data_IF_750945245030
#
_entry.id   IF_750945245030
#
_cell.length_a   1.000
_cell.length_b   1.000
_cell.length_c   1.000
_cell.angle_alpha   90.00
_cell.angle_beta   90.00
_cell.angle_gamma   90.00
#
_symmetry.space_group_name_H-M   'P 1'
#
loop_
_entity.id
_entity.type
_entity.pdbx_description
1 polymer ?
#
# COMPACT_ATOMS: atom_id res chain seq x y z
N UNK A 1 -20.24 20.41 -26.01
CA UNK A 1 -19.59 18.80 -25.06
C UNK A 1 -20.28 17.73 -25.58
N UNK A 2 -19.65 16.61 -26.25
CA UNK A 2 -19.51 15.87 -26.66
C UNK A 2 -19.92 14.71 -25.96
N UNK A 3 -21.07 14.19 -25.20
CA UNK A 3 -21.43 13.18 -24.49
C UNK A 3 -20.75 11.64 -25.02
N UNK A 4 -19.79 11.20 -23.76
CA UNK A 4 -19.19 10.37 -24.07
C UNK A 4 -20.03 8.96 -23.92
N UNK A 5 -19.70 7.79 -24.94
CA UNK A 5 -20.96 6.83 -25.60
C UNK A 5 -21.19 6.03 -23.66
N UNK A 6 -22.73 5.22 -23.49
CA UNK A 6 -23.09 4.89 -22.64
C UNK A 6 -22.12 4.10 -22.20
N UNK A 7 -21.03 3.37 -22.75
CA UNK A 7 -20.81 2.04 -22.73
C UNK A 7 -19.80 2.08 -21.84
N UNK A 8 -19.66 3.27 -20.92
CA UNK A 8 -18.35 3.43 -20.16
C UNK A 8 -19.13 3.29 -18.32
N UNK A 9 -20.01 2.96 -18.17
CA UNK A 9 -20.71 3.03 -17.10
C UNK A 9 -20.96 2.27 -16.46
N UNK A 10 -20.25 0.69 -16.82
CA UNK A 10 -20.17 -0.50 -16.14
C UNK A 10 -18.96 -1.21 -16.40
N UNK A 11 -18.09 -0.23 -16.88
CA UNK A 11 -16.72 -1.06 -16.91
C UNK A 11 -15.31 -0.93 -15.76
N UNK A 12 -15.81 -2.17 -15.30
CA UNK A 12 -15.52 -2.54 -14.16
C UNK A 12 -13.90 -2.77 -14.80
N UNK A 13 -12.42 -2.71 -14.30
CA UNK A 13 -11.40 -2.83 -14.78
C UNK A 13 -10.97 -4.33 -13.63
N UNK A 14 -11.10 -5.43 -13.55
CA UNK A 14 -10.96 -6.78 -12.41
C UNK A 14 -12.12 -6.20 -11.58
N UNK A 15 -10.81 -6.01 -10.06
CA UNK A 15 -11.80 -5.58 -9.36
C UNK A 15 -11.36 -4.28 -8.83
N UNK A 16 -11.10 -3.90 -9.72
CA UNK A 16 -11.82 -1.93 -9.41
C UNK A 16 -12.78 -1.44 -10.12
N UNK A 17 -13.49 -0.89 -9.21
CA UNK A 17 -14.67 -0.25 -10.02
C UNK A 17 -14.64 1.52 -9.70
N UNK A 18 -14.40 2.12 -11.00
CA UNK A 18 -14.35 3.49 -11.10
C UNK A 18 -15.41 4.06 -10.39
N UNK A 19 -15.55 4.36 -9.01
CA UNK A 19 -17.05 5.46 -9.04
C UNK A 19 -16.60 6.53 -9.65
N UNK A 20 -17.75 7.64 -10.13
CA UNK A 20 -17.82 8.75 -11.05
C UNK A 20 -18.81 9.38 -10.19
N UNK A 21 -18.29 10.59 -9.49
CA UNK A 21 -18.84 11.58 -8.34
C UNK A 21 -18.85 12.97 -9.01
N UNK A 22 -19.18 14.09 -9.05
CA UNK A 22 -19.37 15.40 -9.19
C UNK A 22 -18.99 15.92 -7.91
N UNK A 23 -18.11 17.01 -8.25
CA UNK A 23 -17.62 18.15 -7.02
C UNK A 23 -18.32 19.21 -7.00
N UNK A 24 -18.26 19.95 -5.95
CA UNK A 24 -19.24 21.02 -5.53
C UNK A 24 -19.38 22.01 -6.84
N UNK A 25 -18.15 22.35 -7.64
CA UNK A 25 -17.89 23.17 -8.38
C UNK A 25 -18.25 22.45 -10.18
N UNK A 26 -19.02 21.41 -9.69
CA UNK A 26 -19.77 20.47 -10.83
C UNK A 26 -18.26 19.96 -11.98
N UNK A 27 -17.21 19.65 -11.58
CA UNK A 27 -16.45 18.70 -11.90
C UNK A 27 -16.14 17.11 -11.50
N UNK A 28 -16.01 16.57 -12.76
CA UNK A 28 -16.01 15.05 -12.59
C UNK A 28 -14.78 14.53 -12.24
N UNK A 29 -15.33 13.93 -11.07
CA UNK A 29 -14.37 13.14 -9.93
C UNK A 29 -14.31 11.70 -10.33
N UNK A 30 -13.42 11.34 -10.24
CA UNK A 30 -13.19 9.79 -10.66
C UNK A 30 -12.77 9.09 -9.43
N UNK A 31 -13.16 8.59 -8.61
CA UNK A 31 -12.82 7.91 -7.03
C UNK A 31 -12.33 6.35 -7.85
N UNK A 32 -11.72 5.81 -7.49
CA UNK A 32 -11.04 4.23 -7.74
C UNK A 32 -11.88 3.36 -6.46
N UNK A 33 -12.30 2.49 -6.58
CA UNK A 33 -12.61 1.85 -5.60
C UNK A 33 -11.90 0.98 -4.59
N UNK A 34 -11.11 1.93 -3.94
CA UNK A 34 -9.73 1.55 -3.70
C UNK A 34 -9.71 0.20 -2.38
N UNK A 35 -10.66 0.19 -1.84
CA UNK A 35 -10.52 -0.48 -0.52
C UNK A 35 -11.83 -1.89 -0.44
N UNK A 36 -11.37 -3.24 -0.66
CA UNK A 36 -11.78 -4.07 -0.10
C UNK A 36 -12.80 -4.36 0.31
N UNK A 37 -13.86 -5.15 1.05
CA UNK A 37 -14.88 -5.27 1.95
C UNK A 37 -13.82 -6.08 3.02
N UNK A 38 -14.44 -5.79 4.46
CA UNK A 38 -13.40 -6.31 5.58
C UNK A 38 -13.84 -7.40 6.01
N UNK A 39 -13.07 -8.42 5.31
CA UNK A 39 -13.33 -9.99 5.67
C UNK A 39 -14.16 -10.43 7.10
N UNK A 40 -13.35 -9.60 7.99
CA UNK A 40 -13.64 -9.49 9.21
C UNK A 40 -12.98 -10.86 9.52
N UNK A 41 -13.28 -12.00 10.12
CA UNK A 41 -13.31 -13.23 10.91
C UNK A 41 -12.18 -14.22 9.60
N UNK A 42 -13.24 -13.76 8.16
CA UNK A 42 -11.98 -15.08 7.25
C UNK A 42 -10.93 -14.26 7.21
N UNK A 43 -10.35 -12.62 7.34
CA UNK A 43 -9.18 -12.23 7.23
C UNK A 43 -8.11 -12.89 7.64
N UNK A 44 -6.99 -13.41 7.33
CA UNK A 44 -6.12 -14.33 8.12
C UNK A 44 -5.36 -13.26 9.22
N UNK A 45 -5.01 -11.97 8.83
CA UNK A 45 -4.49 -11.10 10.09
C UNK A 45 -5.55 -10.91 11.23
N UNK A 46 -6.85 -11.24 10.70
CA UNK A 46 -8.30 -10.67 12.14
C UNK A 46 -7.77 -10.53 13.55
N UNK A 47 -7.02 -11.60 13.84
CA UNK A 47 -6.66 -12.10 15.25
C UNK A 47 -5.88 -11.09 16.05
N UNK A 48 -5.03 -10.66 14.52
CA UNK A 48 -3.57 -9.42 14.97
C UNK A 48 -4.57 -8.37 14.81
N UNK A 49 -5.65 -7.87 14.11
CA UNK A 49 -5.99 -6.91 13.32
C UNK A 49 -6.53 -5.86 14.45
N UNK A 50 -6.49 -4.75 15.27
CA UNK A 50 -6.68 -3.75 15.97
C UNK A 50 -7.97 -3.69 15.71
N UNK A 51 -8.61 -2.70 14.24
CA UNK A 51 -9.55 -2.18 13.91
C UNK A 51 -10.58 -3.72 13.71
N UNK A 52 -10.34 -5.17 13.48
CA UNK A 52 -11.19 -6.07 13.17
C UNK A 52 -11.62 -6.11 14.44
N UNK A 53 -10.42 -5.76 16.08
CA UNK A 53 -11.00 -6.31 17.31
C UNK A 53 -12.01 -5.34 17.81
N UNK A 54 -11.90 -3.88 17.57
CA UNK A 54 -13.00 -2.47 17.78
C UNK A 54 -13.88 -2.89 17.04
N UNK A 55 -14.10 -2.91 15.75
CA UNK A 55 -14.82 -2.74 14.79
C UNK A 55 -16.63 -3.54 15.24
N UNK A 56 -16.32 -4.86 16.08
CA UNK A 56 -17.32 -5.81 16.29
C UNK A 56 -18.73 -4.73 16.11
N UNK A 57 -19.09 -4.03 15.86
CA UNK A 57 -20.11 -3.04 15.96
C UNK A 57 -20.55 -2.87 14.66
N UNK A 58 -21.53 -3.69 14.06
CA UNK A 58 -22.52 -3.23 12.83
C UNK A 58 -22.58 -1.50 12.59
N UNK A 59 -22.50 -0.98 11.09
CA UNK A 59 -22.63 0.34 11.31
C UNK A 59 -24.43 0.71 11.71
N UNK A 60 -24.10 2.23 12.17
CA UNK A 60 -25.89 1.97 13.29
C UNK A 60 -26.83 2.70 11.83
N UNK A 61 -26.10 2.61 10.03
CA UNK A 61 -27.21 2.81 8.79
C UNK A 61 -27.68 1.58 8.16
N UNK A 62 -27.76 0.53 8.35
CA UNK A 62 -27.78 -1.43 8.13
C UNK A 62 -27.29 -1.00 7.14
N UNK A 63 -25.96 -0.88 6.64
CA UNK A 63 -25.40 -1.07 5.59
C UNK A 63 -24.39 -2.11 5.62
N UNK A 64 -24.41 -3.18 5.27
CA UNK A 64 -23.69 -4.41 5.16
C UNK A 64 -22.30 -4.45 4.73
N UNK A 65 -21.55 -3.83 4.33
CA UNK A 65 -20.56 -3.49 3.96
C UNK A 65 -19.34 -2.82 4.93
N UNK A 66 -18.48 -3.48 5.45
CA UNK A 66 -17.39 -2.47 5.89
C UNK A 66 -16.09 -2.59 5.44
N UNK A 67 -15.32 -1.34 4.82
CA UNK A 67 -14.21 -1.50 4.46
C UNK A 67 -13.05 -1.67 5.36
N UNK A 68 -12.14 -2.09 4.65
CA UNK A 68 -10.97 -2.89 5.29
C UNK A 68 -9.95 -1.69 5.74
N UNK A 69 -9.91 -1.18 6.81
CA UNK A 69 -9.47 0.18 8.15
C UNK A 69 -7.78 0.27 7.63
N UNK A 70 -7.36 -0.90 7.91
CA UNK A 70 -5.76 -1.17 7.31
C UNK A 70 -5.67 -1.25 6.28
N UNK A 71 -6.13 -1.41 5.17
CA UNK A 71 -5.81 -0.97 3.69
C UNK A 71 -5.81 0.74 3.76
N UNK A 72 -7.29 0.98 3.90
CA UNK A 72 -7.89 2.19 3.77
C UNK A 72 -6.13 3.40 4.44
N UNK A 73 -5.91 3.12 5.92
CA UNK A 73 -4.68 4.12 6.35
C UNK A 73 -3.22 4.04 5.39
N UNK A 74 -3.33 2.28 4.74
CA UNK A 74 -2.27 2.31 4.05
C UNK A 74 -2.02 3.36 2.89
N UNK A 75 -3.11 2.94 2.36
CA UNK A 75 -3.42 3.68 1.19
C UNK A 75 -3.24 5.03 0.85
N UNK A 76 -3.87 5.75 2.12
CA UNK A 76 -3.57 7.03 1.96
C UNK A 76 -2.29 7.77 2.62
N UNK A 77 -1.74 6.82 3.27
CA UNK A 77 -0.04 6.71 3.55
C UNK A 77 0.54 7.03 2.18
N UNK A 78 0.37 5.97 1.60
CA UNK A 78 0.73 5.96 0.27
C UNK A 78 1.11 7.34 -0.85
N UNK A 79 -0.38 7.48 -0.29
CA UNK A 79 -1.19 8.40 -1.57
C UNK A 79 -0.61 10.07 -0.94
N UNK A 80 -0.34 9.95 0.56
CA UNK A 80 0.20 11.45 1.21
C UNK A 80 1.87 11.08 0.96
N UNK A 81 2.92 10.31 0.66
CA UNK A 81 4.17 10.35 0.93
C UNK A 81 4.13 10.67 -1.00
N UNK A 82 3.41 10.19 -1.69
CA UNK A 82 3.32 10.83 -3.41
C UNK A 82 3.04 11.94 -3.75
N UNK A 83 2.07 12.53 -2.73
CA UNK A 83 1.76 14.21 -3.28
C UNK A 83 2.46 14.88 -2.74
N UNK A 84 3.47 14.71 -1.41
CA UNK A 84 4.27 15.26 -0.83
C UNK A 84 5.95 15.42 -1.47
N UNK A 85 6.21 14.45 -1.84
CA UNK A 85 7.52 13.84 -2.44
C UNK A 85 7.44 14.26 -4.25
N UNK A 86 6.52 14.30 -4.99
CA UNK A 86 6.40 14.38 -6.11
C UNK A 86 5.50 15.56 -6.60
N UNK A 87 5.93 16.45 -7.58
CA UNK A 87 4.70 17.56 -8.94
C UNK A 87 4.41 16.97 -9.35
N UNK A 88 3.21 16.41 -9.69
CA UNK A 88 2.50 15.49 -10.49
C UNK A 88 1.43 16.65 -11.73
N UNK A 89 1.37 16.48 -12.66
CA UNK A 89 0.57 16.63 -13.62
C UNK A 89 -0.60 15.70 -13.57
N UNK A 90 -1.89 16.19 -14.30
CA UNK A 90 -2.81 15.75 -14.60
C UNK A 90 -2.89 14.49 -15.20
N UNK A 91 -2.04 13.81 -16.06
CA UNK A 91 -1.61 12.87 -16.74
C UNK A 91 -0.70 11.99 -15.89
N UNK A 92 0.42 12.42 -15.08
CA UNK A 92 0.95 11.72 -13.88
C UNK A 92 0.44 11.13 -13.02
N UNK A 93 -0.40 11.81 -12.34
CA UNK A 93 -2.10 11.44 -11.34
C UNK A 93 -2.73 10.54 -11.88
N UNK A 94 -3.20 10.51 -13.12
CA UNK A 94 -4.16 9.49 -13.75
C UNK A 94 -2.68 8.55 -13.43
N UNK A 95 -1.76 8.14 -14.24
CA UNK A 95 -0.40 7.20 -13.91
C UNK A 95 -0.40 6.85 -12.68
N UNK A 96 -0.50 6.96 -11.97
CA UNK A 96 -0.28 7.03 -9.97
C UNK A 96 -1.72 6.36 -10.13
N UNK A 97 -2.72 7.02 -10.06
CA UNK A 97 -4.17 5.87 -9.60
C UNK A 97 -4.00 4.88 -10.42
N UNK A 98 -3.61 4.68 -11.37
CA UNK A 98 -4.34 3.24 -12.64
C UNK A 98 -3.03 2.31 -12.37
N UNK A 99 -1.69 3.00 -12.12
CA UNK A 99 -0.83 1.67 -12.22
C UNK A 99 -0.28 1.91 -10.61
N UNK A 100 0.21 2.53 -10.27
CA UNK A 100 0.83 2.79 -8.64
C UNK A 100 -0.09 2.21 -7.84
N UNK A 101 -1.03 2.50 -7.57
CA UNK A 101 -1.98 2.22 -6.43
C UNK A 101 -2.53 1.03 -6.31
N UNK A 102 -2.86 0.28 -7.16
CA UNK A 102 -2.98 -0.62 -7.57
C UNK A 102 -2.08 -1.97 -7.17
N UNK A 103 -0.56 -1.26 -7.88
CA UNK A 103 0.71 -2.41 -7.27
C UNK A 103 0.38 -2.14 -4.92
N UNK A 104 -0.11 -0.86 -4.80
CA UNK A 104 0.41 -0.95 -3.51
C UNK A 104 -0.44 -1.56 -3.00
N UNK A 105 -2.18 -1.63 -3.43
CA UNK A 105 -3.00 -2.47 -2.91
C UNK A 105 -2.56 -3.65 -2.53
N UNK A 106 -2.45 -4.17 -3.82
CA UNK A 106 -1.95 -5.59 -3.85
C UNK A 106 -0.78 -6.20 -2.64
N UNK A 107 0.14 -5.59 -2.73
CA UNK A 107 1.15 -5.51 -1.45
C UNK A 107 0.88 -5.62 -0.66
N UNK A 108 0.05 -4.47 0.01
CA UNK A 108 -0.78 -4.25 1.60
C UNK A 108 -1.62 -5.86 1.74
N UNK A 109 -2.50 -6.41 0.69
CA UNK A 109 -3.00 -7.46 0.41
C UNK A 109 -2.29 -8.79 1.31
N UNK A 110 -1.18 -8.75 0.28
CA UNK A 110 0.06 -9.74 0.52
C UNK A 110 0.72 -9.45 1.82
N UNK A 111 1.11 -8.72 2.28
CA UNK A 111 1.50 -8.68 3.56
C UNK A 111 0.43 -8.72 4.97
N UNK A 112 -1.08 -8.67 4.51
CA UNK A 112 -1.67 -8.91 5.41
C UNK A 112 -2.19 -10.16 5.27
N UNK A 113 -1.51 -11.04 3.89
CA UNK A 113 -1.68 -12.44 3.67
C UNK A 113 -0.28 -13.22 4.99
N UNK A 114 0.91 -12.62 4.57
CA UNK A 114 1.92 -13.18 5.32
C UNK A 114 1.77 -12.63 6.99
N UNK A 115 1.12 -12.05 7.69
CA UNK A 115 0.79 -11.77 9.09
C UNK A 115 -0.28 -13.43 9.06
N UNK A 116 -1.01 -14.25 8.55
CA UNK A 116 -1.42 -15.60 8.39
C UNK A 116 -0.70 -16.45 8.43
N UNK A 117 0.35 -16.51 8.13
CA UNK A 117 1.63 -17.32 7.73
C UNK A 117 2.17 -18.00 9.19
N UNK A 118 1.92 -19.24 9.77
CA UNK A 118 2.18 -20.15 10.82
C UNK A 118 3.78 -19.92 10.86
N UNK A 119 4.57 -20.72 10.20
CA UNK A 119 5.77 -21.16 9.88
C UNK A 119 6.40 -20.27 8.84
N UNK A 120 7.43 -19.56 8.80
CA UNK A 120 8.34 -18.79 7.49
C UNK A 120 8.98 -20.32 7.03
N UNK A 121 9.24 -21.12 7.34
CA UNK A 121 9.76 -22.72 6.90
C UNK A 121 8.97 -23.94 6.56
N UNK A 122 8.70 -24.45 5.27
CA UNK A 122 8.56 -25.84 5.37
C UNK A 122 9.22 -26.83 5.43
N UNK A 123 9.38 -28.23 5.90
CA UNK A 123 10.13 -29.34 5.27
C UNK A 123 9.25 -30.11 4.18
N UNK A 124 9.55 -30.30 3.25
CA UNK A 124 9.68 -31.02 2.07
C UNK A 124 9.74 -32.62 2.23
N UNK A 125 8.93 -33.24 1.51
CA UNK A 125 9.01 -34.69 1.73
C UNK A 125 10.04 -35.40 2.00
N UNK A 126 11.55 -34.83 1.68
CA UNK A 126 12.82 -35.38 1.33
C UNK A 126 13.35 -34.50 2.38
N UNK A 127 12.54 -34.30 3.68
CA UNK A 127 13.96 -33.48 4.35
C UNK A 127 14.49 -32.15 4.28
N UNK A 128 14.39 -31.54 2.99
CA UNK A 128 14.60 -30.01 2.47
C UNK A 128 13.40 -29.00 2.62
N UNK A 129 14.41 -28.15 3.32
CA UNK A 129 13.75 -26.76 4.42
C UNK A 129 13.07 -26.03 2.89
N UNK A 130 11.87 -25.38 2.59
CA UNK A 130 11.82 -24.29 1.83
C UNK A 130 11.52 -23.31 2.69
N UNK A 131 11.37 -22.30 2.24
CA UNK A 131 11.01 -20.98 2.62
C UNK A 131 9.45 -20.38 2.37
N UNK A 132 8.19 -20.30 2.73
CA UNK A 132 7.14 -19.98 2.41
C UNK A 132 7.39 -18.72 1.44
N UNK A 133 6.23 -19.50 0.06
CA UNK A 133 6.59 -18.71 -1.19
C UNK A 133 6.05 -17.19 -0.84
N UNK A 134 5.28 -16.78 -0.55
CA UNK A 134 4.65 -15.66 0.22
C UNK A 134 5.81 -14.54 0.04
N UNK A 135 6.93 -14.90 0.80
CA UNK A 135 7.89 -13.73 1.04
C UNK A 135 8.47 -13.11 -0.63
N UNK A 136 9.09 -14.61 -1.49
CA UNK A 136 8.99 -14.66 -2.50
C UNK A 136 8.16 -13.42 -3.68
N UNK A 137 6.97 -13.69 -3.48
CA UNK A 137 6.13 -13.09 -3.83
C UNK A 137 5.92 -11.64 -3.48
N UNK A 138 6.01 -10.84 -2.49
CA UNK A 138 6.20 -9.78 -1.78
C UNK A 138 7.49 -8.98 -1.85
N UNK A 139 8.65 -9.76 -2.25
CA UNK A 139 10.13 -9.06 -2.70
C UNK A 139 9.08 -8.89 -4.32
N UNK A 140 9.26 -9.97 -5.22
CA UNK A 140 8.88 -9.83 -6.83
C UNK A 140 7.85 -8.96 -6.97
N UNK A 141 6.77 -8.12 -6.07
CA UNK A 141 6.26 -7.29 -6.06
C UNK A 141 6.74 -5.66 -5.68
N UNK A 142 7.61 -5.71 -4.40
CA UNK A 142 8.04 -4.77 -4.35
C UNK A 142 9.05 -4.16 -5.60
N UNK A 143 9.83 -4.86 -6.12
CA UNK A 143 10.28 -5.02 -7.13
C UNK A 143 10.05 -4.13 -8.38
N UNK A 144 8.64 -4.72 -8.50
CA UNK A 144 7.83 -4.73 -9.84
C UNK A 144 7.54 -3.26 -9.49
N UNK A 145 7.06 -2.40 -8.06
CA UNK A 145 6.50 -1.47 -8.01
C UNK A 145 8.13 -0.51 -8.42
N UNK A 146 8.97 -0.76 -7.73
CA UNK A 146 10.09 0.04 -7.89
C UNK A 146 9.94 0.40 -9.28
N UNK A 147 10.63 -0.36 -10.47
CA UNK A 147 10.48 -0.78 -11.38
C UNK A 147 9.50 0.31 -12.16
N UNK A 148 8.53 0.77 -11.48
CA UNK A 148 7.11 1.60 -12.47
C UNK A 148 7.18 2.59 -11.59
N UNK A 149 7.59 2.56 -10.52
CA UNK A 149 7.99 4.22 -10.14
C UNK A 149 9.18 4.88 -11.52
N UNK A 150 10.43 4.06 -11.60
CA UNK A 150 11.41 4.57 -12.73
C UNK A 150 10.84 4.48 -13.86
N UNK A 151 10.02 4.14 -14.58
CA UNK A 151 9.24 4.14 -15.78
C UNK A 151 8.47 5.58 -15.75
N UNK A 152 7.48 5.61 -14.60
CA UNK A 152 7.13 6.99 -14.47
C UNK A 152 8.15 8.29 -14.51
N UNK A 153 9.18 8.56 -14.49
CA UNK A 153 9.96 8.76 -14.12
C UNK A 153 9.27 10.48 -13.46
N UNK A 154 8.63 9.42 -12.18
CA UNK A 154 8.30 10.63 -11.05
C UNK A 154 8.97 11.39 -10.06
N UNK A 155 9.28 12.75 -11.04
CA UNK A 155 10.54 13.54 -10.65
C UNK A 155 10.65 13.42 -9.05
N UNK A 156 11.46 13.20 -8.08
CA UNK A 156 11.50 13.46 -6.55
C UNK A 156 11.71 14.72 -6.86
N UNK A 157 10.61 15.63 -6.27
CA UNK A 157 10.55 16.75 -5.88
C UNK A 157 10.75 16.96 -4.75
N UNK A 158 12.25 17.58 -4.64
CA UNK A 158 13.18 17.71 -3.29
C UNK A 158 13.61 16.20 -3.28
N UNK A 159 14.70 16.26 -3.58
CA UNK A 159 15.76 15.22 -2.86
C UNK A 159 15.77 15.13 -1.27
N UNK A 160 15.46 14.26 -0.76
CA UNK A 160 16.08 13.96 0.45
C UNK A 160 17.30 13.90 0.58
N UNK A 161 17.66 15.68 1.10
CA UNK A 161 19.14 15.66 1.53
C UNK A 161 19.40 14.45 2.34
N UNK A 162 19.59 13.79 2.38
CA UNK A 162 20.48 12.68 3.01
C UNK A 162 21.45 12.86 1.89
N UNK A 163 22.77 13.11 2.77
CA UNK A 163 24.02 13.14 2.51
C UNK A 163 24.20 11.71 2.40
N UNK A 164 25.47 11.41 1.52
CA UNK A 164 25.27 9.47 0.83
C UNK A 164 26.14 9.38 2.32
N UNK A 165 26.10 9.91 3.35
CA UNK A 165 27.23 9.94 4.17
C UNK A 165 26.18 9.20 5.34
N UNK A 166 25.03 9.99 5.37
CA UNK A 166 23.94 9.71 6.52
C UNK A 166 22.91 7.96 5.88
N UNK A 167 23.26 7.67 5.14
CA UNK A 167 22.72 6.49 4.70
C UNK A 167 23.53 4.85 5.26
N UNK A 168 23.00 4.32 5.94
CA UNK A 168 23.81 2.88 6.80
C UNK A 168 24.37 1.90 5.65
N UNK A 169 26.10 1.82 6.40
CA UNK A 169 26.75 1.15 5.12
C UNK A 169 26.33 -0.34 5.14
N UNK A 170 26.60 -0.79 4.33
CA UNK A 170 26.05 -2.17 3.77
C UNK A 170 26.35 -3.57 4.78
N UNK A 171 27.34 -3.47 5.79
CA UNK A 171 27.82 -3.92 6.47
C UNK A 171 26.50 -3.78 7.58
N UNK A 172 26.50 -2.32 7.90
CA UNK A 172 25.42 -2.22 9.24
C UNK A 172 23.48 -2.89 9.09
N UNK A 173 23.56 -2.59 7.22
CA UNK A 173 22.55 -3.16 7.17
C UNK A 173 22.45 -4.99 7.18
N UNK A 174 23.55 -5.98 7.24
CA UNK A 174 23.88 -7.19 7.28
C UNK A 174 24.09 -7.67 8.73
N UNK A 175 24.87 -6.62 9.68
CA UNK A 175 25.11 -7.02 11.11
C UNK A 175 24.25 -6.36 11.91
N UNK A 176 23.73 -5.34 11.98
CA UNK A 176 22.42 -4.64 12.83
C UNK A 176 23.60 -3.62 12.95
N UNK A 177 23.15 -2.38 13.11
CA UNK A 177 24.08 -0.92 13.37
C UNK A 177 23.91 -1.50 15.60
N UNK A 178 24.65 -1.36 16.28
CA UNK A 178 24.96 -1.46 17.51
C UNK A 178 24.15 -0.43 17.85
N UNK A 179 24.73 0.96 17.85
CA UNK A 179 24.49 2.13 17.88
C UNK A 179 22.88 2.80 17.60
N UNK A 180 22.47 2.37 16.73
CA UNK A 180 21.01 2.77 16.12
C UNK A 180 20.14 3.39 16.98
N UNK A 181 20.09 2.54 17.99
CA UNK A 181 18.96 3.02 19.01
C UNK A 181 19.40 4.03 20.15
N UNK A 182 20.43 3.90 20.04
CA UNK A 182 21.52 5.19 21.04
C UNK A 182 21.27 6.38 20.70
N UNK A 183 21.89 6.23 19.35
CA UNK A 183 21.39 8.09 18.56
C UNK A 183 20.09 8.70 18.17
N UNK A 184 19.44 7.82 18.54
CA UNK A 184 17.51 8.43 18.51
C UNK A 184 17.55 8.88 20.14
N UNK A 185 17.89 8.24 20.92
CA UNK A 185 17.66 9.01 22.43
C UNK A 185 18.38 10.59 22.26
N UNK A 186 19.92 10.33 21.97
CA UNK A 186 20.80 12.17 21.90
C UNK A 186 19.67 13.30 21.31
N UNK A 187 18.98 12.56 19.87
CA UNK A 187 18.46 13.60 19.27
C UNK A 187 17.50 13.95 19.92
N UNK A 188 16.48 13.43 20.52
CA UNK A 188 14.86 13.96 21.10
C UNK A 188 15.67 14.91 22.63
N UNK A 189 17.02 14.81 23.15
CA UNK A 189 17.44 15.53 24.19
C UNK A 189 17.75 17.26 23.45
N UNK A 190 17.75 17.42 22.32
CA UNK A 190 18.59 18.45 21.71
C UNK A 190 17.46 19.83 21.21
N UNK A 191 15.97 19.16 21.64
CA UNK A 191 15.32 19.91 21.21
C UNK A 191 14.57 20.70 21.94
#
# INVERSE_FOLDING_TARGET
MQSLPKAWRDTGFGTLNPQKGVDKDNQQISVWDALPECLMDECPSFRLCAHGQANKRHPPDGSTVFLCSVMKNYLVSITSIIMKNCKLDEMEMMRVGYHLIPMYKNLCRLLIQEVGVRNVTTTGKFGVTFIHPIYDIILKHIQAIDRMWNIMKLKKGRKPVMNPEDLPSVDDLINGDPDYYESLQEEDNEN
#
